data_IF_984335276133
#
_entry.id   IF_984335276133
#
_cell.length_a   1.000
_cell.length_b   1.000
_cell.length_c   1.000
_cell.angle_alpha   90.00
_cell.angle_beta   90.00
_cell.angle_gamma   90.00
#
_symmetry.space_group_name_H-M   'P 1'
#
loop_
_entity.id
_entity.type
_entity.pdbx_description
1 polymer ?
#
# COMPACT_ATOMS: atom_id res chain seq x y z
N UNK A 1 32.93 65.71 -6.25
CA UNK A 1 31.47 65.40 -7.22
C UNK A 1 31.74 63.68 -7.21
N UNK A 2 31.60 63.14 -6.14
CA UNK A 2 31.35 61.92 -6.32
C UNK A 2 30.08 60.98 -6.75
N UNK A 3 30.46 60.91 -8.36
CA UNK A 3 29.43 60.23 -8.78
C UNK A 3 29.08 58.71 -8.53
N UNK A 4 28.04 58.56 -8.05
CA UNK A 4 27.35 57.39 -7.41
C UNK A 4 27.45 55.99 -8.58
N UNK A 5 28.16 55.19 -9.35
CA UNK A 5 28.02 54.32 -10.13
C UNK A 5 27.17 53.43 -9.21
N UNK A 6 25.84 53.44 -10.17
CA UNK A 6 25.16 52.49 -10.12
C UNK A 6 24.98 51.29 -10.48
N UNK A 7 25.33 50.21 -9.70
CA UNK A 7 25.73 48.86 -9.94
C UNK A 7 24.42 48.14 -10.14
N UNK A 8 24.81 47.40 -11.53
CA UNK A 8 23.42 46.83 -12.13
C UNK A 8 23.41 45.44 -10.96
N UNK A 9 21.87 45.34 -11.04
CA UNK A 9 21.66 44.47 -10.21
C UNK A 9 21.87 43.31 -11.33
N UNK A 10 22.79 42.20 -10.18
CA UNK A 10 23.28 41.07 -10.60
C UNK A 10 22.47 40.01 -11.12
N UNK A 11 22.40 39.16 -11.93
CA UNK A 11 21.06 38.22 -12.41
C UNK A 11 20.79 37.60 -11.31
N UNK A 12 19.50 38.04 -11.13
CA UNK A 12 18.15 37.39 -10.18
C UNK A 12 17.71 35.97 -10.51
N UNK A 13 18.66 34.75 -9.56
CA UNK A 13 18.42 33.92 -9.44
C UNK A 13 17.04 33.61 -8.70
N UNK A 14 16.00 33.15 -10.25
CA UNK A 14 14.63 32.78 -10.01
C UNK A 14 14.42 32.04 -8.63
N UNK A 15 14.14 31.74 -7.26
CA UNK A 15 13.54 31.33 -6.17
C UNK A 15 11.82 31.08 -6.87
N UNK A 16 11.34 31.91 -7.52
CA UNK A 16 9.90 31.27 -7.76
C UNK A 16 9.56 29.80 -7.88
N UNK A 17 10.19 29.11 -8.11
CA UNK A 17 9.84 27.79 -7.56
C UNK A 17 9.75 27.39 -6.10
N UNK A 18 10.05 27.77 -5.34
CA UNK A 18 10.01 27.75 -3.86
C UNK A 18 8.75 28.33 -3.03
N UNK A 19 8.72 29.72 -3.88
CA UNK A 19 7.32 30.00 -3.79
C UNK A 19 5.94 30.02 -4.06
N UNK A 20 6.31 29.45 -5.43
CA UNK A 20 5.18 28.96 -6.46
C UNK A 20 4.64 27.35 -5.52
N UNK A 21 6.09 26.47 -5.21
CA UNK A 21 5.50 25.13 -4.55
C UNK A 21 4.92 25.45 -3.07
N UNK A 22 4.76 27.14 -2.10
CA UNK A 22 4.42 27.52 -1.00
C UNK A 22 3.26 27.69 -1.32
N UNK A 23 2.12 27.33 -2.15
CA UNK A 23 0.79 27.41 -2.25
C UNK A 23 0.42 26.38 -3.36
N UNK A 24 -0.63 25.84 -2.18
CA UNK A 24 -1.75 25.15 -2.46
C UNK A 24 -1.75 24.41 -3.79
N UNK A 25 -1.68 24.78 -5.17
CA UNK A 25 -2.41 24.76 -6.23
C UNK A 25 -1.42 23.64 -7.58
N UNK A 26 -0.70 23.11 -7.04
CA UNK A 26 -0.07 21.84 -8.45
C UNK A 26 0.05 20.79 -7.52
N UNK A 27 0.09 19.53 -7.71
CA UNK A 27 0.61 18.42 -7.27
C UNK A 27 1.34 18.47 -8.74
N UNK A 28 2.46 18.62 -8.73
CA UNK A 28 3.59 18.66 -9.55
C UNK A 28 3.70 16.94 -9.99
N UNK A 29 2.82 16.43 -10.95
CA UNK A 29 3.04 15.25 -11.53
C UNK A 29 4.59 14.77 -11.78
N UNK A 30 5.43 15.80 -12.54
CA UNK A 30 6.72 15.45 -12.46
C UNK A 30 7.58 15.28 -11.40
N UNK A 31 7.37 16.09 -10.54
CA UNK A 31 8.03 15.81 -8.55
C UNK A 31 7.48 14.29 -8.37
N UNK A 32 6.35 13.75 -8.63
CA UNK A 32 5.87 12.66 -7.96
C UNK A 32 6.44 11.11 -9.07
N UNK A 33 6.58 11.78 -10.30
CA UNK A 33 7.16 10.27 -10.81
C UNK A 33 8.34 10.73 -10.70
N UNK A 34 9.18 11.63 -10.39
CA UNK A 34 10.64 11.66 -9.58
C UNK A 34 10.53 10.85 -8.16
N UNK A 35 9.22 10.91 -7.56
CA UNK A 35 9.29 10.58 -6.20
C UNK A 35 9.39 8.59 -6.35
N UNK A 36 8.39 8.65 -7.39
CA UNK A 36 8.49 6.87 -7.38
C UNK A 36 9.25 6.70 -8.09
N UNK A 37 10.79 6.89 -8.68
CA UNK A 37 12.09 6.72 -8.68
C UNK A 37 12.83 5.88 -7.33
N UNK A 38 12.46 6.79 -6.19
CA UNK A 38 12.51 6.13 -5.34
C UNK A 38 12.16 4.93 -4.44
N UNK A 39 10.75 4.51 -5.26
CA UNK A 39 10.69 3.15 -4.79
C UNK A 39 10.66 2.08 -5.99
N UNK A 40 11.11 2.48 -6.63
CA UNK A 40 12.07 1.33 -7.88
C UNK A 40 12.89 0.39 -7.35
N UNK A 41 13.76 0.27 -6.39
CA UNK A 41 14.75 -0.78 -5.42
C UNK A 41 13.37 -1.60 -4.56
N UNK A 42 12.62 -0.89 -4.35
CA UNK A 42 11.44 -1.47 -3.58
C UNK A 42 10.23 -2.37 -4.58
N UNK A 43 10.31 -1.93 -6.05
CA UNK A 43 9.50 -3.05 -6.80
C UNK A 43 8.97 -4.20 -6.51
N UNK A 44 10.05 -5.15 -6.22
CA UNK A 44 9.77 -6.45 -6.60
C UNK A 44 8.86 -6.45 -5.13
N UNK A 45 9.47 -6.37 -3.91
CA UNK A 45 8.78 -6.37 -2.75
C UNK A 45 7.20 -5.82 -3.03
N UNK A 46 6.93 -4.81 -3.80
CA UNK A 46 5.44 -4.38 -3.77
C UNK A 46 4.63 -5.35 -4.81
N UNK A 47 5.10 -5.99 -5.80
CA UNK A 47 4.76 -6.69 -7.20
C UNK A 47 4.43 -8.37 -5.76
N UNK A 48 5.25 -8.83 -5.06
CA UNK A 48 5.02 -9.34 -3.89
C UNK A 48 3.63 -9.06 -3.49
N UNK A 49 4.01 -7.99 -2.85
CA UNK A 49 3.09 -7.88 -1.86
C UNK A 49 1.16 -7.47 -2.79
N UNK A 50 1.45 -7.22 -4.02
CA UNK A 50 0.26 -6.92 -5.16
C UNK A 50 -0.68 -8.57 -5.29
N UNK A 51 0.67 -9.33 -5.29
CA UNK A 51 0.43 -10.75 -5.52
C UNK A 51 -0.33 -11.40 -4.25
N UNK A 52 -0.17 -10.87 -3.28
CA UNK A 52 -0.29 -11.68 -1.79
C UNK A 52 -2.29 -10.82 -1.82
N UNK A 53 -1.97 -9.76 -1.99
CA UNK A 53 -3.45 -8.81 -1.83
C UNK A 53 -4.37 -9.23 -3.10
N UNK A 54 -3.73 -9.68 -4.34
CA UNK A 54 -4.72 -10.69 -5.01
C UNK A 54 -5.26 -11.73 -4.57
N UNK A 55 -4.40 -12.43 -3.89
CA UNK A 55 -4.64 -13.79 -3.74
C UNK A 55 -5.29 -13.84 -2.61
N UNK A 56 -5.07 -13.27 -1.37
CA UNK A 56 -6.31 -12.41 -0.27
C UNK A 56 -7.73 -12.04 -1.01
N UNK A 57 -7.61 -11.44 -1.56
CA UNK A 57 -9.01 -11.39 -2.12
C UNK A 57 -9.54 -12.24 -2.79
N UNK A 58 -9.16 -12.93 -3.47
CA UNK A 58 -9.46 -13.89 -3.94
C UNK A 58 -10.31 -15.07 -3.24
N UNK A 59 -9.16 -15.46 -2.32
CA UNK A 59 -10.17 -16.56 -1.01
C UNK A 59 -11.23 -15.33 0.18
N UNK A 60 -11.16 -14.14 0.07
CA UNK A 60 -12.12 -13.32 0.37
C UNK A 60 -13.62 -13.86 0.36
N UNK A 61 -13.24 -13.98 -1.29
CA UNK A 61 -14.83 -14.23 -2.21
C UNK A 61 -15.35 -15.66 -1.94
N UNK A 62 -14.46 -16.55 -1.33
CA UNK A 62 -14.56 -18.27 -1.08
C UNK A 62 -15.55 -18.23 0.43
N UNK A 63 -15.45 -16.78 0.85
CA UNK A 63 -15.97 -17.10 2.14
C UNK A 63 -17.58 -17.17 2.02
N UNK A 64 -18.39 -15.94 1.53
CA UNK A 64 -19.76 -16.16 1.50
C UNK A 64 -20.00 -17.02 0.41
N UNK A 65 -19.82 -17.79 -0.05
CA UNK A 65 -19.65 -19.15 -1.22
C UNK A 65 -19.67 -20.10 -0.19
N UNK A 66 -18.88 -20.48 0.80
CA UNK A 66 -18.80 -21.33 1.50
C UNK A 66 -20.11 -21.40 2.92
N UNK A 67 -20.51 -20.07 3.00
CA UNK A 67 -21.57 -19.74 4.02
C UNK A 67 -23.09 -19.98 3.58
N UNK A 68 -23.14 -19.47 1.56
CA UNK A 68 -24.37 -19.26 1.33
C UNK A 68 -24.57 -20.84 0.72
N UNK A 69 -23.38 -21.08 -0.15
CA UNK A 69 -24.06 -22.96 -0.72
C UNK A 69 -23.46 -23.81 -0.27
N UNK A 70 -22.66 -23.86 0.73
CA UNK A 70 -22.05 -25.42 1.67
C UNK A 70 -22.89 -25.30 2.97
N UNK A 71 -22.84 -24.39 3.43
CA UNK A 71 -23.55 -24.15 4.77
C UNK A 71 -25.29 -23.98 4.87
N UNK A 72 -25.76 -23.52 4.04
CA UNK A 72 -27.12 -23.03 4.01
C UNK A 72 -27.99 -23.74 2.77
N UNK A 73 -27.47 -23.73 2.20
CA UNK A 73 -28.26 -24.37 0.77
C UNK A 73 -28.11 -26.42 1.10
N UNK A 74 -26.32 -26.49 1.63
CA UNK A 74 -26.41 -28.15 1.58
C UNK A 74 -26.69 -28.86 2.74
N UNK A 75 -26.42 -28.27 3.56
CA UNK A 75 -26.47 -28.96 5.28
C UNK A 75 -27.64 -28.11 5.38
N UNK A 76 -27.98 -27.37 5.90
CA UNK A 76 -28.96 -26.93 6.94
C UNK A 76 -30.40 -27.30 5.75
N UNK A 77 -31.05 -26.58 4.93
CA UNK A 77 -31.35 -26.68 3.25
C UNK A 77 -31.67 -27.52 2.77
N UNK A 78 -31.49 -29.02 2.60
CA UNK A 78 -31.19 -29.45 1.06
C UNK A 78 -32.31 -29.36 0.53
N UNK A 79 -32.08 -28.52 -0.33
CA UNK A 79 -33.42 -28.47 -1.55
C UNK A 79 -33.02 -29.41 -2.30
N UNK A 80 -33.82 -30.20 -3.05
CA UNK A 80 -34.22 -31.01 -3.69
C UNK A 80 -34.09 -30.46 -5.08
N UNK A 81 -33.41 -29.34 -5.27
CA UNK A 81 -33.45 -28.50 -6.58
C UNK A 81 -31.96 -28.40 -6.74
N UNK A 82 -31.74 -28.91 -7.55
CA UNK A 82 -29.78 -28.92 -7.76
C UNK A 82 -29.73 -27.65 -8.15
N UNK A 83 -29.12 -27.23 -6.86
CA UNK A 83 -28.56 -25.58 -7.34
C UNK A 83 -27.17 -25.83 -8.07
N UNK A 84 -27.56 -25.53 -9.73
CA UNK A 84 -26.71 -25.13 -10.24
C UNK A 84 -25.13 -24.14 -9.76
N UNK A 85 -24.84 -23.68 -8.50
CA UNK A 85 -24.24 -22.71 -8.07
C UNK A 85 -22.66 -23.63 -8.23
N UNK A 86 -21.74 -22.84 -9.30
CA UNK A 86 -20.04 -22.86 -8.83
C UNK A 86 -19.67 -23.20 -7.63
N UNK A 87 -19.66 -24.73 -6.79
CA UNK A 87 -19.24 -25.12 -5.85
C UNK A 87 -17.80 -24.97 -5.65
N UNK A 88 -16.75 -24.44 -6.73
CA UNK A 88 -15.09 -24.24 -6.58
C UNK A 88 -14.65 -25.30 -6.41
N UNK A 89 -15.43 -26.20 -5.72
CA UNK A 89 -14.51 -27.73 -5.17
C UNK A 89 -14.85 -27.57 -3.87
N UNK A 90 -15.54 -26.86 -2.98
CA UNK A 90 -15.40 -26.29 -1.76
C UNK A 90 -16.51 -27.74 -0.96
N UNK A 91 -17.35 -28.99 -1.82
CA UNK A 91 -18.09 -29.82 -1.90
C UNK A 91 -16.91 -30.62 -1.55
N UNK A 92 -16.07 -31.24 -2.43
CA UNK A 92 -15.21 -31.94 -2.36
C UNK A 92 -14.41 -32.16 -1.26
N UNK A 93 -13.85 -30.79 -0.82
CA UNK A 93 -13.11 -30.85 0.84
C UNK A 93 -13.75 -31.04 2.15
N UNK A 94 -14.98 -30.77 1.73
CA UNK A 94 -16.23 -31.41 2.91
C UNK A 94 -16.40 -32.35 3.05
N UNK A 95 -16.37 -32.94 1.91
CA UNK A 95 -16.85 -34.70 1.51
C UNK A 95 -14.95 -35.41 2.06
N UNK A 96 -14.37 -34.81 1.57
CA UNK A 96 -12.94 -35.43 1.88
C UNK A 96 -12.31 -35.64 3.76
N UNK A 97 -13.06 -34.08 4.18
CA UNK A 97 -12.88 -33.67 5.81
C UNK A 97 -13.47 -35.00 6.35
N UNK A 98 -15.48 -34.81 5.91
CA UNK A 98 -16.30 -35.99 6.50
C UNK A 98 -15.72 -37.25 7.01
N UNK A 99 -15.17 -37.88 5.26
CA UNK A 99 -14.47 -38.80 4.87
C UNK A 99 -13.20 -39.39 6.52
N UNK A 100 -12.27 -38.34 6.71
CA UNK A 100 -11.54 -38.58 7.59
C UNK A 100 -11.44 -38.80 8.56
N UNK A 101 -12.66 -37.69 9.19
CA UNK A 101 -12.74 -37.67 10.95
C UNK A 101 -14.10 -37.86 11.14
N UNK A 102 -14.78 -38.52 10.34
CA UNK A 102 -15.71 -39.27 10.45
C UNK A 102 -16.87 -38.31 11.55
N UNK A 103 -17.10 -36.88 11.20
CA UNK A 103 -18.08 -35.78 12.08
C UNK A 103 -18.86 -35.70 11.25
N UNK A 104 -19.83 -34.98 11.68
CA UNK A 104 -21.26 -34.12 10.88
C UNK A 104 -20.97 -33.32 10.71
N UNK A 105 -21.87 -33.20 9.17
CA UNK A 105 -21.28 -32.29 8.02
C UNK A 105 -21.39 -30.69 7.90
N UNK A 106 -22.31 -30.49 9.39
CA UNK A 106 -21.96 -29.05 9.94
C UNK A 106 -20.79 -29.07 10.22
N UNK A 107 -20.07 -29.89 11.63
CA UNK A 107 -19.01 -29.39 12.27
C UNK A 107 -17.95 -29.54 11.10
N UNK A 108 -18.30 -30.27 10.43
CA UNK A 108 -16.95 -30.01 9.14
C UNK A 108 -16.73 -29.31 8.00
N UNK A 109 -17.76 -28.56 8.47
CA UNK A 109 -18.01 -27.14 7.00
C UNK A 109 -17.32 -26.17 7.95
N UNK A 110 -17.67 -26.10 9.27
CA UNK A 110 -17.31 -25.01 10.72
C UNK A 110 -16.09 -25.12 10.39
N UNK A 111 -15.16 -26.76 10.60
CA UNK A 111 -13.61 -26.31 10.42
C UNK A 111 -13.10 -25.90 9.06
N UNK A 112 -13.80 -26.36 7.81
CA UNK A 112 -13.50 -25.92 6.46
C UNK A 112 -13.01 -24.06 7.08
N UNK A 113 -14.59 -23.61 7.35
CA UNK A 113 -14.72 -21.88 7.64
C UNK A 113 -13.67 -21.68 8.55
N UNK A 114 -13.26 -22.49 9.56
CA UNK A 114 -12.54 -21.45 10.40
C UNK A 114 -10.81 -21.77 9.61
N UNK A 115 -10.54 -23.06 8.99
CA UNK A 115 -9.43 -23.42 8.32
C UNK A 115 -9.17 -21.67 7.31
N UNK A 116 -9.98 -21.76 6.52
CA UNK A 116 -10.20 -20.61 5.27
C UNK A 116 -9.88 -19.60 6.40
N UNK A 117 -10.51 -18.80 6.84
CA UNK A 117 -10.59 -17.85 7.55
C UNK A 117 -9.16 -17.38 8.03
N UNK A 118 -8.56 -18.24 8.68
CA UNK A 118 -6.93 -18.58 9.60
C UNK A 118 -6.11 -18.24 8.29
N UNK A 119 -6.20 -18.71 7.13
CA UNK A 119 -5.71 -18.75 5.57
C UNK A 119 -5.78 -17.49 5.47
N UNK A 120 -6.77 -16.79 5.22
CA UNK A 120 -7.08 -15.57 4.50
C UNK A 120 -6.31 -14.58 5.62
N UNK A 121 -6.72 -14.31 6.90
CA UNK A 121 -6.12 -13.70 7.76
C UNK A 121 -4.53 -13.42 8.02
N UNK A 122 -3.47 -14.67 7.39
CA UNK A 122 -2.38 -15.00 7.63
C UNK A 122 -1.92 -14.34 6.10
N UNK A 123 -2.31 -14.25 5.04
CA UNK A 123 -2.36 -13.95 3.68
C UNK A 123 -2.66 -12.17 3.94
N UNK A 124 -3.68 -12.13 4.51
CA UNK A 124 -3.67 -10.69 4.27
C UNK A 124 -2.64 -9.93 6.18
N UNK A 125 -2.54 -10.40 6.66
CA UNK A 125 -1.50 -10.09 7.40
C UNK A 125 0.43 -10.10 6.62
N UNK A 126 0.27 -11.02 6.11
CA UNK A 126 2.15 -10.69 5.48
C UNK A 126 1.61 -9.73 4.32
N UNK A 127 0.40 -9.53 3.62
CA UNK A 127 0.43 -8.09 3.01
C UNK A 127 0.87 -6.44 3.73
N UNK A 128 0.07 -6.60 4.46
CA UNK A 128 0.18 -5.48 5.56
C UNK A 128 1.74 -5.77 5.58
N UNK A 129 2.53 -6.08 6.19
CA UNK A 129 3.53 -6.18 7.07
C UNK A 129 4.59 -5.79 5.80
N UNK A 130 4.56 -6.61 4.34
CA UNK A 130 5.28 -5.81 3.36
C UNK A 130 4.87 -4.68 2.78
N UNK A 131 3.85 -4.26 3.02
CA UNK A 131 3.46 -2.80 2.59
C UNK A 131 3.72 -2.15 3.58
N UNK A 132 3.56 -2.00 5.30
CA UNK A 132 4.65 -1.28 6.06
C UNK A 132 5.86 -1.09 5.48
N UNK A 133 6.64 -2.17 5.50
CA UNK A 133 8.10 -2.19 5.35
C UNK A 133 8.42 -1.63 3.81
N UNK A 134 7.91 -1.69 2.90
CA UNK A 134 8.11 -0.97 1.76
C UNK A 134 8.19 0.36 2.42
N UNK A 135 6.80 0.69 2.58
CA UNK A 135 6.80 2.23 2.78
C UNK A 135 7.82 3.08 3.91
N UNK A 136 8.00 2.31 4.72
CA UNK A 136 9.07 2.81 5.64
C UNK A 136 10.70 2.96 5.18
N UNK A 137 10.76 1.75 4.54
CA UNK A 137 11.89 2.03 4.14
C UNK A 137 12.10 3.09 2.83
N UNK A 138 11.26 2.93 2.13
CA UNK A 138 11.23 4.49 0.85
C UNK A 138 10.70 5.98 1.52
N UNK A 139 10.06 5.93 2.51
CA UNK A 139 10.62 7.21 3.63
C UNK A 139 11.16 7.49 4.10
N UNK A 140 12.33 6.29 5.01
CA UNK A 140 13.91 6.67 5.20
C UNK A 140 14.29 7.07 4.02
N UNK A 141 15.19 6.35 2.98
CA UNK A 141 15.33 7.03 1.83
C UNK A 141 15.52 8.33 1.03
N UNK A 142 14.18 8.72 0.88
CA UNK A 142 13.63 9.88 0.41
C UNK A 142 14.02 11.04 1.76
N UNK A 143 14.06 10.97 3.28
CA UNK A 143 14.46 11.79 3.94
C UNK A 143 16.20 11.87 4.15
N UNK A 144 16.78 10.57 3.60
CA UNK A 144 18.01 10.95 4.04
C UNK A 144 18.50 11.57 2.65
N UNK A 145 17.82 11.48 1.58
CA UNK A 145 18.05 11.83 -0.04
C UNK A 145 17.82 13.92 0.14
N UNK A 146 16.72 14.12 1.12
CA UNK A 146 16.49 15.58 1.22
C UNK A 146 17.36 16.10 2.31
N UNK A 147 17.55 15.08 3.17
CA UNK A 147 18.68 16.06 3.99
C UNK A 147 20.19 15.77 3.53
N UNK A 148 20.81 15.12 2.21
CA UNK A 148 21.56 15.71 1.49
C UNK A 148 21.71 16.55 0.45
N UNK A 149 20.39 16.78 0.45
CA UNK A 149 20.29 17.99 -0.96
C UNK A 149 20.38 18.88 -0.19
N UNK A 150 20.05 19.27 1.06
CA UNK A 150 20.20 20.58 2.00
C UNK A 150 21.17 20.95 2.62
N UNK A 151 22.20 19.56 2.62
CA UNK A 151 23.58 20.39 3.01
C UNK A 151 24.66 20.69 1.65
N UNK A 152 24.33 20.14 0.93
CA UNK A 152 24.98 20.95 -0.54
C UNK A 152 24.55 21.93 -0.72
N UNK A 153 23.80 22.62 -0.40
CA UNK A 153 23.41 24.44 -0.77
C UNK A 153 24.13 25.27 -0.23
N UNK A 154 24.96 26.26 -1.46
CA UNK A 154 25.38 27.20 -0.69
C UNK A 154 24.79 28.36 0.51
N UNK A 155 25.53 28.79 0.95
CA UNK A 155 24.80 29.76 2.27
C UNK A 155 24.06 30.10 1.88
N UNK A 156 24.29 31.48 0.85
CA UNK A 156 23.49 32.04 0.23
C UNK A 156 21.84 31.88 0.00
N UNK A 157 21.14 30.41 -0.25
CA UNK A 157 20.16 29.68 -0.19
C UNK A 157 19.08 30.05 1.29
N UNK A 158 19.82 29.60 2.42
CA UNK A 158 19.66 29.88 3.62
C UNK A 158 19.23 31.25 4.15
N UNK A 159 20.08 32.08 3.03
CA UNK A 159 19.72 33.71 3.69
C UNK A 159 18.18 34.14 2.82
N UNK A 160 17.73 33.71 2.28
CA UNK A 160 16.43 33.51 1.34
C UNK A 160 15.20 32.81 1.81
N UNK A 161 15.57 31.56 2.56
CA UNK A 161 14.46 30.46 3.31
C UNK A 161 14.65 30.21 4.50
N UNK A 162 14.11 30.63 5.26
CA UNK A 162 14.57 30.36 7.10
C UNK A 162 14.63 29.19 7.21
N UNK A 163 15.59 28.41 7.82
CA UNK A 163 16.48 27.27 8.28
C UNK A 163 14.99 26.03 9.07
N UNK A 164 14.46 27.26 9.93
CA UNK A 164 13.65 26.50 10.98
C UNK A 164 12.42 25.90 10.10
N UNK A 165 11.94 26.42 9.22
CA UNK A 165 10.30 26.42 8.27
C UNK A 165 11.11 25.20 7.32
N UNK A 166 12.20 24.94 6.84
CA UNK A 166 12.70 24.13 6.31
C UNK A 166 12.90 22.88 6.77
N UNK A 167 13.24 22.63 8.40
CA UNK A 167 13.87 21.42 9.24
C UNK A 167 12.09 21.15 9.63
N UNK A 168 11.34 22.06 9.80
CA UNK A 168 10.33 21.11 10.09
C UNK A 168 9.00 20.13 8.99
N UNK A 169 9.38 20.47 7.66
CA UNK A 169 8.92 19.93 6.76
C UNK A 169 9.66 19.01 6.19
N UNK A 170 10.87 18.98 6.88
CA UNK A 170 11.41 17.26 6.51
C UNK A 170 11.21 16.38 7.30
N UNK A 171 10.79 17.09 8.48
CA UNK A 171 10.23 16.44 9.86
C UNK A 171 8.69 15.99 9.59
N UNK A 172 7.73 16.81 9.17
CA UNK A 172 6.74 16.57 9.34
C UNK A 172 6.24 16.15 7.50
#
# INVERSE_FOLDING_TARGET
>A
MSENAIQAPGPSRNYSAFDAELTHQALNVRLFVRLLGWLKPYLITLFVSIAFVVMAALSQVLMPILTSVVIIDTILVPTTIASDAPDYGLLALVDWIQSTYALEALSAAGLVYVTVLVGQSLLSFAHQLTLYSCSLKALRDLRIDLFAALERKPASFFDHVGVGRVMTRVTN
#
